data_IF_445223304129
#
_entry.id   IF_445223304129
#
_cell.length_a   1.000
_cell.length_b   1.000
_cell.length_c   1.000
_cell.angle_alpha   90.00
_cell.angle_beta   90.00
_cell.angle_gamma   90.00
#
_symmetry.space_group_name_H-M   'P 1'
#
loop_
_entity.id
_entity.type
_entity.pdbx_description
1 polymer ?
#
# COMPACT_ATOMS: atom_id res chain seq x y z
N UNK A 1 25.90 -18.45 -63.40
CA UNK A 1 26.19 -17.21 -61.78
C UNK A 1 26.05 -16.16 -61.54
N UNK A 2 24.72 -16.42 -61.05
CA UNK A 2 23.78 -15.39 -60.15
C UNK A 2 23.30 -15.60 -58.50
N UNK A 3 24.01 -15.00 -57.55
CA UNK A 3 23.32 -15.18 -56.21
C UNK A 3 22.52 -14.60 -55.91
N UNK A 4 21.23 -15.12 -55.29
CA UNK A 4 20.70 -13.71 -54.76
C UNK A 4 20.14 -14.74 -52.90
N UNK A 5 20.74 -14.01 -52.57
CA UNK A 5 20.24 -13.86 -50.78
C UNK A 5 19.31 -13.07 -50.38
N UNK A 6 17.97 -13.82 -50.31
CA UNK A 6 17.38 -13.60 -49.36
C UNK A 6 17.22 -13.72 -47.89
N UNK A 7 17.81 -12.12 -47.21
CA UNK A 7 17.92 -12.03 -45.77
C UNK A 7 16.07 -12.20 -45.23
N UNK A 8 16.00 -12.66 -44.18
CA UNK A 8 14.84 -13.00 -43.38
C UNK A 8 14.35 -11.44 -42.94
N UNK A 9 12.84 -11.02 -42.39
CA UNK A 9 12.64 -9.73 -42.35
C UNK A 9 12.58 -9.02 -40.85
N UNK A 10 13.13 -7.98 -40.20
CA UNK A 10 12.99 -7.90 -39.02
C UNK A 10 11.64 -7.51 -38.30
N UNK A 11 11.89 -8.56 -37.38
CA UNK A 11 10.34 -7.84 -36.86
C UNK A 11 10.30 -7.00 -35.92
N UNK A 12 9.37 -5.36 -36.30
CA UNK A 12 9.48 -4.45 -35.35
C UNK A 12 8.56 -4.98 -34.15
N UNK A 13 9.39 -4.73 -32.88
CA UNK A 13 8.64 -5.47 -31.27
C UNK A 13 7.69 -3.83 -31.21
N UNK A 14 6.57 -4.22 -31.53
CA UNK A 14 5.55 -2.93 -31.26
C UNK A 14 5.37 -2.74 -29.82
N UNK A 15 5.87 -1.71 -28.87
CA UNK A 15 5.37 -1.48 -27.48
C UNK A 15 4.01 -0.98 -27.70
N UNK A 16 3.09 -1.99 -27.26
CA UNK A 16 1.75 -2.17 -26.93
C UNK A 16 1.51 -1.04 -25.45
N UNK A 17 1.28 0.52 -25.78
CA UNK A 17 0.37 1.15 -24.79
C UNK A 17 -0.82 0.84 -24.18
N UNK A 18 -0.95 0.16 -23.55
CA UNK A 18 -2.86 -0.01 -22.80
C UNK A 18 -2.74 1.00 -22.03
N UNK A 19 -4.19 1.60 -22.27
CA UNK A 19 -5.10 2.52 -21.66
C UNK A 19 -5.55 2.18 -20.50
N UNK A 20 -4.57 3.35 -19.15
CA UNK A 20 -5.10 2.71 -17.98
C UNK A 20 -6.44 3.49 -17.72
N UNK A 21 -7.04 2.91 -17.09
CA UNK A 21 -7.92 2.91 -16.24
C UNK A 21 -7.86 3.05 -14.85
N UNK A 22 -8.27 4.41 -14.45
CA UNK A 22 -8.21 4.72 -13.08
C UNK A 22 -9.55 4.47 -12.43
N UNK A 23 -9.45 3.66 -11.91
CA UNK A 23 -10.81 3.94 -11.13
C UNK A 23 -10.48 4.08 -9.85
N UNK A 24 -11.17 5.93 -9.49
CA UNK A 24 -10.86 6.62 -8.42
C UNK A 24 -11.84 5.67 -7.66
N UNK A 25 -12.07 4.65 -6.99
CA UNK A 25 -13.13 4.72 -5.92
C UNK A 25 -12.75 5.57 -4.82
N UNK A 26 -13.27 6.90 -5.41
CA UNK A 26 -13.15 7.98 -4.38
C UNK A 26 -14.24 7.78 -3.06
N UNK A 27 -14.33 6.83 -2.49
CA UNK A 27 -15.25 7.25 -0.86
C UNK A 27 -15.49 8.49 -0.41
N UNK A 28 -16.18 8.94 -0.66
CA UNK A 28 -16.38 10.17 -0.50
C UNK A 28 -15.98 10.97 1.16
N UNK A 29 -15.79 9.83 2.20
CA UNK A 29 -15.65 9.87 3.49
C UNK A 29 -14.51 8.81 4.20
N UNK A 30 -13.34 9.47 4.61
CA UNK A 30 -12.10 9.27 4.61
C UNK A 30 -10.78 8.69 3.94
N UNK A 31 -9.64 8.95 5.00
CA UNK A 31 -8.41 8.84 4.34
C UNK A 31 -8.35 7.06 3.63
N UNK A 32 -8.35 6.80 2.93
CA UNK A 32 -8.42 5.19 2.79
C UNK A 32 -6.64 4.96 2.98
N UNK A 33 -5.87 4.06 3.68
CA UNK A 33 -4.34 4.05 3.76
C UNK A 33 -4.00 3.08 2.39
N UNK A 34 -5.38 2.77 1.73
CA UNK A 34 -5.11 1.17 0.35
C UNK A 34 -5.71 2.08 -0.83
N UNK A 35 -4.10 2.03 -1.97
CA UNK A 35 -4.80 2.46 -3.15
C UNK A 35 -4.58 1.04 -4.06
N UNK A 36 -5.75 0.24 -4.49
CA UNK A 36 -5.35 -0.54 -5.13
C UNK A 36 -5.70 0.07 -6.74
N UNK A 37 -5.13 -0.48 -8.04
CA UNK A 37 -5.62 -0.12 -9.27
C UNK A 37 -5.52 -1.84 -9.88
N UNK A 38 -5.85 -2.18 -11.30
CA UNK A 38 -5.40 -2.65 -11.65
C UNK A 38 -5.61 -2.97 -13.28
N UNK A 39 -5.15 -3.37 -13.99
CA UNK A 39 -4.30 -3.28 -15.78
C UNK A 39 -5.67 -3.85 -16.49
N UNK A 40 -6.36 -3.50 -17.64
CA UNK A 40 -7.31 -4.19 -18.27
C UNK A 40 -7.08 -5.40 -19.09
N UNK A 41 -8.09 -6.44 -18.50
CA UNK A 41 -7.40 -7.66 -18.86
C UNK A 41 -8.91 -8.08 -19.24
N UNK A 42 -8.37 -9.29 -20.33
CA UNK A 42 -7.10 -10.39 -20.77
C UNK A 42 -6.22 -9.33 -21.57
N UNK A 43 -5.36 -9.84 -21.32
CA UNK A 43 -4.37 -9.19 -22.23
C UNK A 43 -2.96 -10.35 -22.71
N UNK A 44 -3.14 -10.10 -23.95
CA UNK A 44 -2.15 -11.23 -24.83
C UNK A 44 -0.51 -10.92 -25.07
N UNK A 45 0.34 -11.73 -24.46
CA UNK A 45 1.81 -11.10 -24.47
C UNK A 45 2.35 -12.17 -25.54
N UNK A 46 2.84 -11.78 -26.98
CA UNK A 46 3.50 -12.67 -27.79
C UNK A 46 5.12 -11.86 -27.67
N UNK A 47 5.80 -12.70 -26.78
CA UNK A 47 7.38 -11.87 -27.31
C UNK A 47 7.42 -10.51 -26.46
N UNK A 48 6.43 -10.21 -25.33
CA UNK A 48 6.75 -9.11 -25.49
C UNK A 48 5.86 -8.64 -23.65
N UNK A 49 5.98 -7.18 -23.24
CA UNK A 49 5.32 -6.65 -22.07
C UNK A 49 4.31 -5.77 -22.28
N UNK A 50 3.78 -6.12 -20.68
CA UNK A 50 2.87 -4.80 -20.56
C UNK A 50 3.92 -3.74 -19.21
N UNK A 51 3.54 -2.84 -19.22
CA UNK A 51 4.44 -2.13 -18.23
C UNK A 51 3.42 -1.17 -17.32
N UNK A 52 3.94 -0.96 -16.17
CA UNK A 52 3.16 0.29 -15.83
C UNK A 52 3.75 1.03 -14.45
N UNK A 53 3.29 2.01 -13.94
CA UNK A 53 4.51 2.73 -13.41
C UNK A 53 3.49 2.48 -12.03
N UNK A 54 4.54 2.40 -10.84
CA UNK A 54 4.09 1.93 -9.10
C UNK A 54 4.35 3.42 -8.80
N UNK A 55 3.56 3.72 -7.90
CA UNK A 55 3.82 4.82 -6.64
C UNK A 55 4.51 4.67 -6.37
N UNK A 56 5.66 5.62 -5.90
CA UNK A 56 7.17 5.17 -5.21
C UNK A 56 7.15 6.50 -4.43
N UNK A 57 7.15 6.31 -3.39
CA UNK A 57 7.07 7.78 -2.91
C UNK A 57 7.53 7.77 -1.03
N UNK A 58 7.40 8.88 -0.58
CA UNK A 58 7.52 9.41 0.47
C UNK A 58 6.44 8.80 1.72
N UNK A 59 6.01 7.89 2.04
CA UNK A 59 4.57 7.79 2.83
C UNK A 59 4.27 6.14 2.11
N UNK A 60 4.81 5.38 1.37
CA UNK A 60 3.74 4.35 0.97
C UNK A 60 5.11 2.91 2.20
N UNK A 61 3.98 2.86 3.15
CA UNK A 61 4.44 1.45 3.47
C UNK A 61 4.92 0.21 3.02
N UNK A 62 3.72 -0.54 2.07
CA UNK A 62 3.94 -1.50 1.59
C UNK A 62 3.46 -1.72 0.30
N UNK A 63 3.86 -2.63 -0.87
CA UNK A 63 3.34 -2.78 -2.42
C UNK A 63 2.69 -3.96 -2.63
N UNK A 64 1.54 -4.83 -3.12
CA UNK A 64 1.63 -6.18 -3.50
C UNK A 64 1.07 -5.19 -5.12
N UNK A 65 1.93 -6.89 -5.66
CA UNK A 65 1.40 -6.86 -7.15
C UNK A 65 1.35 -8.20 -7.22
N UNK A 66 0.14 -8.69 -8.21
CA UNK A 66 -0.40 -9.63 -7.89
C UNK A 66 -0.76 -9.89 -9.77
N UNK A 67 -0.26 -11.45 -10.33
CA UNK A 67 -0.11 -11.24 -11.94
C UNK A 67 -0.44 -12.58 -12.00
N UNK A 68 -1.66 -12.80 -12.92
CA UNK A 68 -2.03 -14.57 -13.52
C UNK A 68 -2.29 -14.62 -14.18
N UNK A 69 -1.00 -15.56 -15.07
CA UNK A 69 -0.94 -15.59 -16.62
C UNK A 69 -0.73 -17.11 -16.92
N UNK A 70 -1.78 -17.45 -18.03
CA UNK A 70 -1.21 -19.13 -18.59
C UNK A 70 -0.19 -18.60 -19.81
N UNK A 71 0.52 -19.39 -19.50
CA UNK A 71 1.35 -19.76 -20.82
C UNK A 71 1.26 -20.96 -21.59
N UNK A 72 1.51 -20.30 -22.85
CA UNK A 72 1.38 -21.84 -23.80
C UNK A 72 2.90 -22.17 -23.75
N UNK A 73 3.37 -23.75 -24.44
CA UNK A 73 4.21 -24.05 -24.87
C UNK A 73 5.20 -24.72 -23.94
N UNK A 74 4.69 -24.56 -22.85
CA UNK A 74 5.41 -25.61 -21.69
C UNK A 74 5.10 -26.70 -21.15
N UNK A 75 4.28 -27.46 -21.94
CA UNK A 75 4.31 -29.17 -22.22
C UNK A 75 5.88 -29.81 -21.65
N UNK A 76 5.36 -31.10 -21.54
CA UNK A 76 6.19 -32.06 -21.39
C UNK A 76 7.73 -32.03 -21.75
N UNK A 77 9.18 -31.69 -21.85
CA UNK A 77 10.18 -31.93 -22.62
C UNK A 77 11.54 -32.12 -22.10
N UNK A 78 12.79 -32.42 -22.20
CA UNK A 78 13.46 -32.60 -22.10
C UNK A 78 13.72 -31.07 -21.29
N UNK A 79 14.52 -30.97 -20.12
CA UNK A 79 14.82 -29.66 -19.24
C UNK A 79 13.63 -28.46 -19.62
N UNK A 80 14.72 -27.21 -19.58
CA UNK A 80 13.43 -26.32 -18.99
C UNK A 80 12.68 -25.49 -20.27
N UNK A 81 11.56 -25.46 -20.33
CA UNK A 81 11.31 -24.72 -21.78
C UNK A 81 11.21 -23.82 -22.28
N UNK A 82 11.83 -23.07 -23.50
CA UNK A 82 11.56 -22.15 -24.03
C UNK A 82 11.19 -20.79 -23.93
N UNK A 83 9.43 -21.36 -23.60
CA UNK A 83 8.32 -20.50 -23.20
C UNK A 83 8.33 -19.97 -21.58
N UNK A 84 8.43 -18.78 -21.39
CA UNK A 84 8.72 -18.77 -19.92
C UNK A 84 8.13 -16.84 -19.66
N UNK A 85 7.96 -16.55 -18.37
CA UNK A 85 7.38 -15.20 -18.20
C UNK A 85 7.96 -15.12 -16.79
N UNK A 86 7.47 -13.49 -16.62
CA UNK A 86 8.28 -12.82 -14.95
C UNK A 86 7.57 -11.55 -14.61
N UNK A 87 8.50 -10.93 -14.27
CA UNK A 87 7.79 -9.60 -13.45
C UNK A 87 9.55 -8.99 -13.32
N UNK A 88 9.55 -7.89 -13.84
CA UNK A 88 10.05 -6.53 -13.90
C UNK A 88 10.19 -5.62 -12.83
N UNK A 89 11.20 -5.64 -12.06
CA UNK A 89 10.89 -4.68 -10.38
C UNK A 89 11.58 -3.41 -11.30
N UNK A 90 11.62 -2.31 -11.38
CA UNK A 90 12.79 -1.33 -11.44
C UNK A 90 12.92 -0.26 -10.90
N UNK A 91 13.98 0.12 -10.73
CA UNK A 91 14.39 0.82 -9.34
C UNK A 91 15.47 1.89 -9.93
N UNK A 92 15.66 2.82 -10.67
CA UNK A 92 16.44 3.93 -11.64
C UNK A 92 17.12 2.57 -12.43
N UNK A 93 18.58 2.76 -12.40
CA UNK A 93 19.20 1.33 -13.07
C UNK A 93 19.31 0.16 -12.21
N UNK A 94 18.91 -0.24 -11.14
CA UNK A 94 18.64 -1.52 -10.80
C UNK A 94 17.35 -2.44 -11.30
N UNK A 95 17.56 -3.44 -11.10
CA UNK A 95 16.17 -4.13 -11.96
C UNK A 95 16.48 -5.65 -11.24
N UNK A 96 15.45 -5.22 -10.60
CA UNK A 96 14.98 -6.90 -10.00
C UNK A 96 13.60 -8.24 -10.73
N UNK A 97 14.48 -9.25 -11.04
CA UNK A 97 13.77 -9.64 -12.54
C UNK A 97 13.53 -11.23 -11.88
N UNK A 98 12.20 -11.76 -11.93
CA UNK A 98 11.51 -12.64 -11.13
C UNK A 98 10.67 -13.41 -12.27
N UNK A 99 11.52 -14.71 -12.40
CA UNK A 99 10.94 -15.67 -13.72
C UNK A 99 10.14 -16.52 -12.91
N UNK A 100 9.32 -17.28 -13.58
CA UNK A 100 8.80 -18.22 -13.69
C UNK A 100 8.77 -19.44 -14.83
N UNK A 101 9.49 -20.54 -14.48
CA UNK A 101 9.82 -21.51 -15.80
C UNK A 101 9.75 -23.16 -15.51
N UNK A 102 9.04 -23.40 -16.45
CA UNK A 102 8.64 -24.95 -16.55
C UNK A 102 9.59 -25.86 -16.77
N UNK A 103 9.84 -26.98 -16.67
CA UNK A 103 10.61 -27.96 -17.63
C UNK A 103 10.62 -29.19 -16.83
N UNK A 104 11.13 -30.63 -16.78
CA UNK A 104 11.53 -31.97 -16.34
C UNK A 104 13.11 -32.03 -16.07
N UNK A 105 12.68 -32.57 -15.26
CA UNK A 105 14.49 -32.85 -15.12
C UNK A 105 15.27 -34.06 -15.53
N UNK A 106 14.21 -34.82 -16.04
CA UNK A 106 14.82 -35.97 -16.90
C UNK A 106 13.79 -36.78 -17.88
N UNK A 107 13.20 -36.13 -18.90
CA UNK A 107 11.77 -36.44 -19.71
C UNK A 107 11.91 -37.46 -20.22
N UNK A 108 11.47 -39.15 -19.83
CA UNK A 108 10.89 -39.95 -20.82
C UNK A 108 12.15 -41.17 -19.49
N UNK A 109 12.32 -40.83 -18.25
CA UNK A 109 13.40 -41.31 -17.38
C UNK A 109 12.11 -42.03 -16.49
N UNK A 110 12.70 -43.04 -16.00
CA UNK A 110 11.57 -43.28 -14.61
C UNK A 110 11.42 -42.27 -13.42
N UNK A 111 12.59 -41.42 -13.39
CA UNK A 111 12.86 -40.65 -12.26
C UNK A 111 12.38 -38.78 -12.51
N UNK A 112 11.46 -38.92 -13.82
CA UNK A 112 11.37 -37.20 -14.57
C UNK A 112 10.25 -36.97 -13.44
N UNK A 113 11.08 -35.78 -13.16
CA UNK A 113 9.93 -35.04 -12.23
C UNK A 113 9.54 -33.83 -13.13
N UNK A 114 8.50 -33.06 -12.54
CA UNK A 114 8.22 -32.15 -13.25
C UNK A 114 8.89 -30.79 -12.42
N UNK A 115 9.71 -29.76 -13.17
CA UNK A 115 10.35 -28.70 -12.06
C UNK A 115 9.01 -27.87 -12.66
N UNK A 116 9.18 -26.57 -11.75
CA UNK A 116 8.98 -25.12 -11.86
C UNK A 116 9.47 -24.37 -11.09
N UNK A 117 10.72 -23.85 -11.67
CA UNK A 117 11.55 -22.78 -10.98
C UNK A 117 11.43 -21.23 -11.14
N UNK A 118 11.32 -21.05 -9.80
CA UNK A 118 10.97 -19.48 -9.62
C UNK A 118 12.29 -19.04 -9.34
N UNK A 119 13.05 -18.10 -10.25
CA UNK A 119 14.06 -17.21 -9.76
C UNK A 119 13.92 -15.80 -9.50
N UNK A 120 14.95 -15.52 -8.96
CA UNK A 120 14.74 -14.03 -8.91
C UNK A 120 16.66 -13.65 -8.99
N UNK A 121 16.69 -12.30 -10.05
CA UNK A 121 17.86 -12.34 -10.67
C UNK A 121 17.53 -10.31 -9.82
N UNK A 122 19.02 -9.92 -9.84
CA UNK A 122 19.36 -8.83 -9.43
C UNK A 122 20.37 -7.94 -11.05
N UNK A 123 19.92 -7.48 -11.64
CA UNK A 123 20.88 -7.29 -12.57
C UNK A 123 21.27 -8.21 -13.67
N UNK A 124 20.81 -9.17 -13.54
CA UNK A 124 21.12 -10.51 -13.91
C UNK A 124 21.96 -11.82 -13.19
N UNK A 125 22.04 -10.80 -12.05
CA UNK A 125 22.98 -12.09 -11.16
C UNK A 125 22.02 -12.74 -10.33
N UNK A 126 22.17 -13.60 -10.27
CA UNK A 126 21.28 -14.80 -9.15
C UNK A 126 21.38 -14.16 -8.03
N UNK A 127 19.70 -13.81 -7.27
CA UNK A 127 19.74 -13.57 -5.97
C UNK A 127 19.12 -14.72 -5.37
N UNK A 128 17.91 -15.61 -5.52
CA UNK A 128 17.54 -16.72 -4.86
C UNK A 128 16.93 -17.33 -6.02
N UNK A 129 16.52 -19.02 -6.01
CA UNK A 129 15.85 -20.13 -6.92
C UNK A 129 15.05 -21.09 -6.27
N UNK A 130 14.20 -21.21 -6.25
CA UNK A 130 13.24 -22.64 -5.96
C UNK A 130 13.16 -23.34 -7.01
N UNK A 131 13.17 -24.64 -6.81
CA UNK A 131 12.04 -25.51 -7.38
C UNK A 131 10.89 -25.79 -6.72
N UNK A 132 9.38 -25.15 -7.20
CA UNK A 132 8.20 -25.48 -6.46
C UNK A 132 7.06 -26.10 -7.26
N UNK A 133 6.27 -26.99 -5.96
CA UNK A 133 5.32 -27.47 -6.35
C UNK A 133 4.20 -27.30 -6.83
N UNK A 134 3.41 -26.36 -6.44
CA UNK A 134 2.52 -25.55 -6.23
C UNK A 134 1.77 -25.28 -7.59
N UNK A 135 2.73 -24.78 -8.94
CA UNK A 135 2.62 -24.25 -9.70
C UNK A 135 1.90 -25.53 -11.23
N UNK A 136 1.09 -25.02 -11.63
CA UNK A 136 0.27 -26.05 -12.92
C UNK A 136 1.70 -25.81 -14.15
N UNK A 137 2.09 -27.12 -14.12
CA UNK A 137 3.03 -27.23 -15.72
C UNK A 137 2.28 -27.31 -16.94
N UNK A 138 1.02 -27.83 -16.85
CA UNK A 138 0.15 -27.74 -18.24
C UNK A 138 0.09 -26.46 -18.90
N UNK A 139 0.33 -26.87 -20.40
CA UNK A 139 0.07 -25.49 -21.20
C UNK A 139 -1.40 -25.09 -21.05
N UNK A 140 -0.97 -23.54 -21.10
CA UNK A 140 -2.20 -22.51 -21.29
C UNK A 140 -2.87 -22.81 -19.69
N UNK A 141 -2.51 -23.64 -18.70
CA UNK A 141 -3.06 -23.35 -17.27
C UNK A 141 -2.52 -22.20 -16.80
N UNK A 142 -3.54 -21.39 -15.58
CA UNK A 142 -3.11 -20.15 -15.38
C UNK A 142 -2.03 -20.80 -14.10
N UNK A 143 -1.25 -19.36 -13.59
CA UNK A 143 -0.83 -19.58 -12.56
C UNK A 143 -0.49 -17.89 -11.78
N UNK A 144 -0.59 -17.79 -10.54
CA UNK A 144 -0.05 -16.43 -9.72
C UNK A 144 1.24 -16.23 -9.22
N UNK A 145 1.86 -15.35 -9.84
CA UNK A 145 2.83 -14.75 -8.79
C UNK A 145 2.39 -13.62 -8.21
N UNK A 146 3.14 -13.83 -7.16
CA UNK A 146 2.46 -12.92 -6.03
C UNK A 146 4.09 -11.79 -5.83
N UNK A 147 4.38 -10.40 -5.55
CA UNK A 147 5.66 -9.82 -4.99
C UNK A 147 4.63 -9.15 -3.98
N UNK A 148 5.41 -9.23 -3.22
CA UNK A 148 4.91 -7.97 -1.85
C UNK A 148 6.53 -7.49 -1.80
N UNK A 149 6.30 -5.94 -0.99
CA UNK A 149 7.42 -5.21 -0.98
C UNK A 149 7.02 -4.40 0.16
N UNK A 150 7.55 -4.78 1.07
CA UNK A 150 7.66 -4.40 2.70
C UNK A 150 8.37 -2.89 2.68
N UNK A 151 8.53 -1.79 2.99
CA UNK A 151 9.26 -1.20 2.78
C UNK A 151 9.73 -0.43 4.26
N UNK A 152 8.69 -1.01 5.83
CA UNK A 152 8.91 -0.66 6.84
C UNK A 152 9.91 -1.88 7.16
N UNK A 153 10.13 -2.92 6.95
CA UNK A 153 10.97 -4.49 7.06
C UNK A 153 12.41 -4.27 6.32
N UNK A 154 11.65 -3.62 4.91
CA UNK A 154 12.73 -3.33 3.84
C UNK A 154 13.25 -5.04 3.20
N UNK A 155 11.57 -5.89 3.03
CA UNK A 155 11.96 -7.18 2.43
C UNK A 155 11.06 -7.50 1.68
N UNK A 156 11.39 -7.88 0.76
CA UNK A 156 10.62 -8.68 -0.42
C UNK A 156 10.13 -10.03 -0.77
N UNK A 157 8.72 -10.37 -0.55
CA UNK A 157 8.30 -11.54 -0.02
C UNK A 157 7.94 -12.19 -1.89
N UNK A 158 7.84 -13.14 -1.97
CA UNK A 158 7.96 -13.82 -3.08
C UNK A 158 6.56 -15.13 -2.98
N UNK A 159 5.62 -15.20 -3.47
CA UNK A 159 4.66 -16.22 -3.25
C UNK A 159 3.65 -16.70 -4.44
N UNK A 160 3.21 -17.86 -4.78
CA UNK A 160 2.72 -18.32 -5.88
C UNK A 160 2.26 -19.36 -6.22
N UNK A 161 1.54 -20.06 -7.27
CA UNK A 161 0.94 -21.09 -7.44
C UNK A 161 -0.46 -21.45 -8.32
N UNK A 162 -0.70 -22.35 -8.76
CA UNK A 162 -1.98 -22.63 -9.47
C UNK A 162 -3.82 -22.41 -9.13
N UNK A 163 -3.40 -23.15 -7.93
CA UNK A 163 -4.93 -23.09 -7.46
C UNK A 163 -4.90 -22.11 -5.75
N UNK A 164 -3.68 -22.29 -4.85
CA UNK A 164 -3.70 -21.48 -4.38
C UNK A 164 -2.35 -20.65 -4.03
N UNK A 165 -1.91 -19.94 -3.37
CA UNK A 165 -0.74 -19.36 -3.09
C UNK A 165 0.10 -19.44 -1.91
N UNK A 166 1.22 -20.13 -2.10
CA UNK A 166 2.33 -20.23 -1.17
C UNK A 166 3.24 -19.43 -1.03
N UNK A 167 3.95 -19.09 0.06
CA UNK A 167 5.27 -18.09 0.19
C UNK A 167 6.19 -19.45 0.00
N UNK A 168 7.16 -18.28 -1.28
CA UNK A 168 8.43 -18.78 -1.58
C UNK A 168 9.37 -18.52 -0.97
N UNK A 169 9.92 -17.59 -0.96
CA UNK A 169 11.04 -17.00 -0.57
C UNK A 169 10.77 -15.10 -0.24
N UNK A 170 11.75 -14.63 0.65
CA UNK A 170 11.94 -14.22 1.43
C UNK A 170 13.24 -13.00 1.11
N UNK A 171 13.42 -12.03 0.44
CA UNK A 171 15.13 -11.41 0.19
C UNK A 171 15.02 -10.38 0.86
N UNK A 172 16.45 -9.02 1.29
CA UNK A 172 16.07 -8.16 1.93
C UNK A 172 16.36 -6.63 0.38
N UNK A 173 15.63 -6.04 1.15
CA UNK A 173 15.62 -4.87 0.00
C UNK A 173 16.07 -3.74 0.22
N UNK A 174 16.62 -3.03 -0.21
CA UNK A 174 17.44 -2.12 0.46
C UNK A 174 16.37 -0.77 -0.35
N UNK A 175 16.65 0.41 0.89
CA UNK A 175 15.89 1.75 0.68
C UNK A 175 16.15 2.18 -0.53
N UNK A 176 17.36 2.18 -1.22
CA UNK A 176 17.21 2.43 -2.67
C UNK A 176 16.83 1.53 -3.81
N UNK A 177 16.16 0.25 -3.62
CA UNK A 177 16.07 -0.25 -4.21
C UNK A 177 14.23 -0.49 -4.53
N UNK A 178 13.56 0.66 -4.14
CA UNK A 178 12.48 1.02 -4.69
C UNK A 178 11.94 1.19 -5.95
N UNK A 179 10.85 0.07 -6.36
CA UNK A 179 10.47 -0.13 -7.76
C UNK A 179 9.67 1.09 -8.39
N UNK A 180 9.86 1.48 -8.93
CA UNK A 180 8.85 2.99 -9.46
C UNK A 180 7.65 2.40 -11.17
N UNK A 181 8.18 1.53 -11.51
CA UNK A 181 7.84 0.82 -12.46
C UNK A 181 7.96 -0.69 -12.51
N UNK A 182 7.20 -1.70 -13.09
CA UNK A 182 6.52 -2.95 -12.41
C UNK A 182 6.37 -3.20 -14.43
N UNK A 183 6.96 -4.16 -15.12
CA UNK A 183 7.03 -4.65 -16.71
C UNK A 183 6.66 -6.64 -16.59
N UNK A 184 5.16 -6.95 -16.86
CA UNK A 184 5.46 -8.19 -16.73
C UNK A 184 5.48 -8.39 -17.86
N UNK A 185 6.29 -9.93 -18.34
CA UNK A 185 6.76 -10.07 -19.68
C UNK A 185 6.53 -11.74 -20.22
N UNK A 186 6.09 -11.92 -21.33
CA UNK A 186 6.36 -13.14 -21.65
C UNK A 186 7.19 -13.45 -22.41
N UNK A 187 7.77 -14.77 -22.76
CA UNK A 187 8.48 -15.29 -23.92
C UNK A 187 8.03 -16.43 -24.25
N UNK A 188 7.38 -16.50 -25.65
CA UNK A 188 5.99 -17.36 -25.88
C UNK A 188 4.79 -16.55 -25.96
N UNK A 189 4.32 -17.33 -25.76
CA UNK A 189 2.45 -16.37 -25.63
C UNK A 189 1.79 -16.84 -24.10
N UNK A 190 1.95 -15.40 -23.88
CA UNK A 190 1.47 -15.40 -22.61
C UNK A 190 0.00 -14.69 -22.35
N UNK A 191 -1.20 -15.58 -21.72
CA UNK A 191 -2.47 -14.83 -21.93
C UNK A 191 -2.32 -14.11 -20.01
N UNK A 192 -2.20 -13.05 -19.64
CA UNK A 192 -2.54 -12.47 -18.42
C UNK A 192 -4.26 -12.18 -18.26
N UNK A 193 -4.96 -12.82 -17.10
CA UNK A 193 -6.21 -12.89 -16.45
C UNK A 193 -6.48 -11.75 -15.82
N UNK A 194 -5.02 -12.21 -15.08
CA UNK A 194 -5.45 -10.90 -13.91
C UNK A 194 -3.87 -10.04 -13.38
N UNK A 195 -4.48 -8.87 -13.20
CA UNK A 195 -2.78 -7.91 -13.10
C UNK A 195 -3.20 -6.45 -11.77
N UNK A 196 -3.09 -7.05 -10.90
CA UNK A 196 -3.48 -6.01 -9.93
C UNK A 196 -1.54 -5.50 -8.80
N UNK A 197 -2.12 -3.90 -8.46
CA UNK A 197 -1.33 -3.47 -7.98
C UNK A 197 -2.08 -2.97 -6.50
N UNK A 198 -1.62 -3.19 -5.03
CA UNK A 198 -1.92 -2.33 -4.20
C UNK A 198 -0.95 -1.49 -3.54
N UNK A 199 -1.53 -0.68 -2.56
CA UNK A 199 0.08 0.08 -2.08
C UNK A 199 -0.81 0.63 -1.38
N UNK A 200 -0.23 0.53 0.47
CA UNK A 200 -0.18 0.97 1.09
C UNK A 200 0.20 2.09 1.92
N UNK A 201 -0.24 2.71 2.74
CA UNK A 201 -0.09 4.33 2.62
C UNK A 201 0.59 3.77 4.46
N UNK A 202 1.60 4.50 4.80
CA UNK A 202 1.87 4.27 6.44
C UNK A 202 1.00 5.58 6.85
N UNK A 203 0.57 4.92 8.11
CA UNK A 203 -0.29 6.26 8.75
C UNK A 203 0.13 7.15 9.12
N UNK A 204 1.71 7.54 9.80
CA UNK A 204 2.57 8.63 9.77
C UNK A 204 2.39 9.87 8.24
N UNK A 205 2.32 9.28 7.22
CA UNK A 205 2.59 9.88 6.29
C UNK A 205 1.10 10.44 5.80
N UNK A 206 -0.15 9.62 5.71
CA UNK A 206 -1.59 9.89 5.40
C UNK A 206 -1.79 10.75 6.59
N UNK A 207 -1.33 10.90 8.06
CA UNK A 207 -2.22 11.83 8.46
C UNK A 207 -1.26 12.72 9.22
N UNK A 208 0.28 12.87 8.47
CA UNK A 208 0.94 14.33 8.62
C UNK A 208 -0.10 15.24 8.15
N UNK A 209 0.14 16.24 9.31
CA UNK A 209 -0.16 17.58 9.29
C UNK A 209 1.23 18.98 8.96
N UNK A 210 1.45 19.64 8.52
CA UNK A 210 1.94 21.02 7.86
C UNK A 210 2.59 21.42 9.10
N UNK A 211 2.20 20.92 10.41
CA UNK A 211 2.79 21.44 11.89
C UNK A 211 4.24 21.24 12.30
N UNK A 212 4.88 21.74 12.77
CA UNK A 212 6.26 21.33 13.66
C UNK A 212 5.73 21.72 15.18
N UNK A 213 6.41 21.33 16.09
CA UNK A 213 6.28 21.36 17.49
C UNK A 213 6.10 22.82 17.80
N UNK A 214 7.14 23.58 17.02
CA UNK A 214 7.72 24.99 17.34
C UNK A 214 6.82 26.35 16.35
N UNK A 215 6.48 26.06 15.39
CA UNK A 215 5.36 26.77 14.45
C UNK A 215 4.23 26.07 14.92
N UNK A 216 3.91 25.20 15.76
CA UNK A 216 2.24 25.32 16.61
C UNK A 216 2.09 26.11 17.72
N UNK A 217 3.71 25.92 18.53
CA UNK A 217 3.68 26.48 19.68
C UNK A 217 3.79 28.05 19.41
N UNK A 218 4.06 28.50 18.21
CA UNK A 218 4.57 29.93 17.70
C UNK A 218 2.68 30.53 17.86
N UNK A 219 2.19 29.70 16.57
CA UNK A 219 0.87 30.13 15.92
C UNK A 219 -0.15 30.49 17.60
N UNK A 220 -0.28 29.13 18.18
CA UNK A 220 -0.97 29.22 19.46
C UNK A 220 -0.69 30.19 20.81
N UNK A 221 0.72 30.82 20.77
CA UNK A 221 1.18 32.05 21.54
C UNK A 221 0.32 33.18 20.88
N UNK A 222 0.12 33.59 19.51
CA UNK A 222 -0.20 34.54 19.11
C UNK A 222 -1.90 34.59 18.64
N UNK A 223 -2.61 33.69 18.67
CA UNK A 223 -4.15 33.58 18.84
C UNK A 223 -4.69 33.88 19.65
N UNK A 224 -6.02 34.56 19.41
CA UNK A 224 -7.04 35.47 20.12
C UNK A 224 -8.27 34.64 19.90
N UNK A 225 -8.13 33.39 19.67
CA UNK A 225 -9.15 32.37 19.56
C UNK A 225 -9.78 32.01 20.79
N UNK A 226 -10.22 31.66 21.45
CA UNK A 226 -11.03 30.88 22.55
C UNK A 226 -10.88 29.80 22.54
N UNK A 227 -10.64 29.02 21.75
CA UNK A 227 -11.23 27.89 21.06
C UNK A 227 -10.01 26.57 20.58
N UNK A 228 -9.13 27.52 20.18
CA UNK A 228 -7.45 27.03 19.45
C UNK A 228 -6.92 27.09 20.91
N UNK A 229 -5.81 26.44 21.00
CA UNK A 229 -4.73 25.82 22.26
C UNK A 229 -4.49 24.42 22.48
N UNK A 230 -3.81 24.20 23.37
CA UNK A 230 -3.87 23.10 23.93
C UNK A 230 -4.82 22.34 24.78
N UNK A 231 -4.81 21.25 24.92
CA UNK A 231 -6.22 20.49 25.32
C UNK A 231 -5.75 19.24 26.05
N UNK A 232 -5.95 18.93 27.07
CA UNK A 232 -5.14 17.70 27.62
C UNK A 232 -6.42 17.01 28.30
N UNK A 233 -6.23 15.23 28.22
CA UNK A 233 -7.21 14.72 28.66
C UNK A 233 -7.73 14.90 30.22
N UNK A 234 -8.82 15.16 30.20
CA UNK A 234 -9.33 15.51 31.94
C UNK A 234 -10.17 14.01 32.38
N UNK A 235 -11.01 13.59 31.46
CA UNK A 235 -11.75 11.69 32.22
C UNK A 235 -12.67 11.15 31.07
N UNK A 236 -13.22 10.36 31.12
CA UNK A 236 -13.82 10.19 30.02
C UNK A 236 -15.02 9.38 30.95
N UNK A 237 -15.80 9.09 30.23
CA UNK A 237 -17.31 8.11 30.67
C UNK A 237 -17.62 7.16 29.23
N UNK A 238 -17.50 5.93 29.37
CA UNK A 238 -17.34 4.88 28.58
C UNK A 238 -17.89 3.77 29.17
N UNK A 239 -18.60 2.84 28.32
CA UNK A 239 -18.48 1.40 28.26
C UNK A 239 -17.23 1.06 27.47
N UNK A 240 -16.59 -0.32 28.35
CA UNK A 240 -15.22 -1.09 27.80
C UNK A 240 -16.03 -1.82 26.89
N UNK A 241 -16.67 -2.31 27.04
CA UNK A 241 -17.56 -3.45 26.15
C UNK A 241 -17.59 -2.85 24.86
N UNK A 242 -17.68 -1.33 24.51
CA UNK A 242 -18.15 -0.83 22.94
C UNK A 242 -17.19 -0.03 22.77
N UNK A 243 -16.43 0.55 23.77
CA UNK A 243 -15.27 1.55 23.15
C UNK A 243 -14.37 1.86 23.99
N UNK A 244 -13.09 1.44 24.31
CA UNK A 244 -11.52 1.74 24.64
C UNK A 244 -11.09 2.90 24.32
N UNK A 245 -10.72 3.72 25.18
CA UNK A 245 -9.79 5.24 24.70
C UNK A 245 -8.37 4.74 23.99
N UNK A 246 -7.73 4.99 23.40
CA UNK A 246 -7.07 4.45 22.58
C UNK A 246 -5.83 5.38 23.61
N UNK A 247 -5.74 6.15 24.53
CA UNK A 247 -4.95 6.46 25.62
C UNK A 247 -5.60 7.76 26.19
N UNK A 248 -4.37 8.57 26.98
CA UNK A 248 -5.10 9.94 27.80
C UNK A 248 -4.09 11.26 26.80
N UNK A 249 -4.77 11.42 25.82
CA UNK A 249 -4.40 12.25 24.81
C UNK A 249 -3.66 13.73 25.37
N UNK A 250 -2.89 14.33 24.19
CA UNK A 250 -2.65 16.28 24.54
C UNK A 250 -2.36 15.89 23.06
N UNK A 251 -3.60 17.23 22.79
CA UNK A 251 -4.08 17.54 21.71
C UNK A 251 -3.88 18.84 21.17
N UNK A 252 -4.27 19.73 20.23
CA UNK A 252 -3.82 20.66 19.90
C UNK A 252 -5.45 20.66 19.24
N UNK A 253 -6.19 21.91 19.27
CA UNK A 253 -6.87 22.79 18.17
C UNK A 253 -6.54 23.85 17.25
N UNK A 254 -6.21 23.94 16.29
CA UNK A 254 -6.04 24.96 15.56
C UNK A 254 -6.93 25.23 14.10
N UNK A 255 -7.65 26.61 14.12
CA UNK A 255 -8.33 27.02 13.32
C UNK A 255 -7.96 26.79 11.53
N UNK A 256 -8.31 26.02 10.73
CA UNK A 256 -8.61 25.92 9.42
C UNK A 256 -9.18 26.05 7.94
N UNK A 257 -9.32 27.06 8.66
CA UNK A 257 -10.45 28.19 7.82
C UNK A 257 -12.45 27.77 7.50
N UNK A 258 -12.45 26.45 8.32
CA UNK A 258 -13.54 25.77 7.72
C UNK A 258 -14.44 25.35 8.92
N UNK A 259 -13.43 25.23 10.12
CA UNK A 259 -13.30 25.18 11.19
C UNK A 259 -12.07 24.86 12.04
N UNK A 260 -11.48 23.48 13.02
CA UNK A 260 -10.17 23.30 13.59
C UNK A 260 -10.07 21.90 12.88
N UNK A 261 -9.02 22.04 12.94
CA UNK A 261 -8.21 20.60 13.23
C UNK A 261 -7.84 19.80 14.34
N UNK A 262 -7.66 18.91 14.67
CA UNK A 262 -7.37 18.33 16.17
C UNK A 262 -6.16 17.68 15.37
N UNK A 263 -5.06 18.09 16.43
CA UNK A 263 -3.64 17.72 16.43
C UNK A 263 -3.58 17.15 17.24
N UNK A 264 -2.46 15.99 17.04
CA UNK A 264 -2.27 15.14 18.37
C UNK A 264 -0.70 15.36 18.62
N UNK A 265 -0.49 15.73 20.05
CA UNK A 265 0.68 16.33 20.37
C UNK A 265 1.50 14.91 21.35
N UNK A 266 0.57 14.28 22.08
CA UNK A 266 1.21 13.14 22.77
C UNK A 266 -0.53 12.54 23.23
N UNK A 267 0.43 11.32 24.16
CA UNK A 267 -0.32 10.86 25.62
C UNK A 267 -1.53 9.18 24.48
N UNK A 268 -0.61 8.94 23.36
CA UNK A 268 -1.18 7.71 22.62
C UNK A 268 -0.68 6.05 23.37
N UNK A 269 -1.34 5.25 24.13
CA UNK A 269 -0.94 4.09 24.98
C UNK A 269 -0.96 3.29 23.52
N UNK A 270 -2.45 2.88 22.55
CA UNK A 270 -2.29 2.11 21.77
C UNK A 270 -1.90 2.06 20.70
N UNK A 271 -1.23 1.46 20.00
CA UNK A 271 -0.52 1.71 18.82
C UNK A 271 0.63 2.82 18.81
N UNK A 272 1.02 3.02 19.74
CA UNK A 272 2.02 4.54 20.39
C UNK A 272 3.09 4.36 19.23
N UNK A 273 3.99 3.10 18.61
CA UNK A 273 4.97 3.18 17.78
C UNK A 273 4.39 3.81 16.39
N UNK A 274 3.17 3.92 16.21
CA UNK A 274 2.00 4.53 14.61
C UNK A 274 2.05 5.86 15.07
N UNK A 275 1.81 6.54 15.70
CA UNK A 275 1.34 7.80 16.35
C UNK A 275 2.60 8.56 16.40
N UNK A 276 2.95 9.43 15.65
CA UNK A 276 3.87 10.58 15.80
C UNK A 276 3.09 12.07 16.43
N UNK A 277 3.84 12.88 16.75
CA UNK A 277 3.47 14.01 17.15
C UNK A 277 2.91 14.87 16.20
N UNK A 278 1.69 15.72 16.08
CA UNK A 278 1.54 16.66 14.43
C UNK A 278 0.91 16.04 13.55
N UNK A 279 0.55 14.80 14.03
CA UNK A 279 -0.50 14.06 12.87
C UNK A 279 -1.88 14.49 13.45
N UNK A 280 -2.72 14.69 12.16
CA UNK A 280 -4.20 15.20 12.66
C UNK A 280 -4.74 13.91 12.85
N UNK A 281 -5.50 13.82 14.30
CA UNK A 281 -6.25 13.30 14.99
C UNK A 281 -7.92 13.06 14.81
N UNK A 282 -8.43 14.27 13.93
CA UNK A 282 -9.50 14.56 13.62
C UNK A 282 -9.65 16.16 13.28
N UNK A 283 -11.36 16.00 13.19
CA UNK A 283 -11.63 17.75 12.59
C UNK A 283 -13.05 17.96 13.77
N UNK A 284 -13.02 19.56 13.42
CA UNK A 284 -14.49 20.23 14.23
C UNK A 284 -14.73 21.06 13.00
N UNK A 285 -15.76 20.65 12.70
CA UNK A 285 -16.63 21.53 11.78
C UNK A 285 -17.69 22.34 12.10
N UNK A 286 -18.01 23.78 12.41
CA UNK A 286 -19.02 24.07 13.27
C UNK A 286 -20.30 23.89 12.73
N UNK A 287 -21.49 23.49 13.52
CA UNK A 287 -22.54 23.78 13.55
C UNK A 287 -23.69 24.93 13.37
N UNK A 288 -24.72 25.24 13.37
CA UNK A 288 -25.55 26.51 13.35
C UNK A 288 -25.76 26.61 14.88
N UNK A 289 -24.84 26.00 16.15
CA UNK A 289 -25.14 25.81 17.37
C UNK A 289 -24.10 26.45 17.84
N UNK A 290 -23.86 27.62 18.60
CA UNK A 290 -22.30 27.97 19.28
C UNK A 290 -21.80 27.10 20.06
N UNK A 291 -20.70 26.77 19.89
CA UNK A 291 -19.77 26.34 20.46
C UNK A 291 -20.48 24.40 20.27
N UNK A 292 -21.09 24.32 19.16
CA UNK A 292 -21.07 22.57 18.72
C UNK A 292 -20.42 22.09 17.39
N UNK A 293 -20.33 21.27 17.50
CA UNK A 293 -19.46 21.04 16.02
C UNK A 293 -19.82 19.40 15.90
N UNK A 294 -19.70 18.99 14.53
CA UNK A 294 -19.37 18.14 13.55
C UNK A 294 -18.23 17.27 14.14
N UNK A 295 -18.27 16.34 14.75
CA UNK A 295 -16.59 15.66 14.87
C UNK A 295 -16.29 14.71 13.71
N UNK A 296 -15.11 14.93 13.14
CA UNK A 296 -14.38 13.62 12.45
C UNK A 296 -13.47 13.13 13.63
N UNK A 297 -12.92 11.75 13.45
CA UNK A 297 -12.47 11.47 14.57
C UNK A 297 -11.40 10.22 14.19
N UNK A 298 -10.00 10.23 14.06
CA UNK A 298 -9.36 9.20 13.79
C UNK A 298 -8.99 7.96 15.06
N UNK A 299 -9.59 7.05 14.73
CA UNK A 299 -9.14 5.86 15.91
C UNK A 299 -7.85 5.88 16.07
N UNK A 300 -7.61 4.64 17.15
CA UNK A 300 -6.20 4.10 17.62
C UNK A 300 -5.87 3.10 16.04
N UNK A 301 -6.63 2.44 15.16
CA UNK A 301 -6.22 1.77 14.54
C UNK A 301 -6.27 2.59 13.21
N UNK A 302 -6.58 3.54 12.85
CA UNK A 302 -6.27 4.89 11.53
C UNK A 302 -7.74 4.65 10.87
N UNK A 303 -8.80 4.29 11.33
CA UNK A 303 -9.61 4.56 11.22
C UNK A 303 -10.74 5.47 11.05
N UNK A 304 -11.28 6.18 10.47
CA UNK A 304 -12.08 7.34 10.67
C UNK A 304 -13.83 7.24 10.77
N UNK A 305 -14.05 7.91 12.43
CA UNK A 305 -15.43 7.64 12.38
C UNK A 305 -15.70 9.36 12.25
N UNK A 306 -17.23 9.01 11.56
CA UNK A 306 -17.89 10.77 11.54
C UNK A 306 -18.88 10.84 11.02
N UNK A 307 -19.67 9.67 11.62
CA UNK A 307 -20.89 9.52 11.89
C UNK A 307 -21.36 9.46 13.35
N UNK A 308 -22.67 9.87 13.70
CA UNK A 308 -23.33 9.99 14.75
C UNK A 308 -22.49 10.41 16.09
N UNK A 309 -21.24 11.39 15.74
CA UNK A 309 -20.45 12.03 16.72
C UNK A 309 -20.60 13.11 16.41
N UNK A 310 -19.81 13.78 17.78
CA UNK A 310 -19.98 14.96 18.12
C UNK A 310 -19.05 15.72 18.85
N UNK A 311 -18.66 17.02 18.76
CA UNK A 311 -18.33 17.57 19.91
C UNK A 311 -18.78 19.04 20.47
N UNK A 312 -18.57 19.47 21.49
CA UNK A 312 -18.80 20.66 22.16
C UNK A 312 -17.80 21.62 22.73
N UNK A 313 -17.87 22.44 23.22
CA UNK A 313 -16.86 23.20 23.68
C UNK A 313 -17.71 24.16 25.19
N UNK A 314 -17.58 23.91 26.28
CA UNK A 314 -18.41 24.74 27.11
C UNK A 314 -16.90 25.22 28.05
N UNK A 315 -17.48 26.55 28.73
CA UNK A 315 -16.86 27.49 29.08
C UNK A 315 -15.42 28.15 28.85
N UNK A 316 -14.97 27.75 27.20
CA UNK A 316 -13.86 27.56 26.85
C UNK A 316 -12.83 27.04 27.45
N UNK A 317 -13.23 26.04 28.14
CA UNK A 317 -12.21 25.36 29.05
C UNK A 317 -12.52 23.80 29.02
N UNK A 318 -13.93 23.31 28.35
CA UNK A 318 -13.93 21.85 28.74
C UNK A 318 -14.04 21.52 27.04
N UNK A 319 -13.19 20.47 26.55
CA UNK A 319 -13.97 20.66 25.16
C UNK A 319 -14.35 18.77 25.08
N UNK A 320 -15.85 18.74 24.67
CA UNK A 320 -16.05 17.23 25.17
C UNK A 320 -16.41 16.66 23.74
N UNK A 321 -15.73 15.18 23.66
CA UNK A 321 -15.62 14.58 22.26
C UNK A 321 -16.72 13.29 23.04
N UNK A 322 -18.23 13.22 21.93
CA UNK A 322 -19.35 12.23 22.35
C UNK A 322 -19.34 11.22 20.98
N UNK A 323 -19.66 10.34 21.85
CA UNK A 323 -19.23 9.06 20.44
C UNK A 323 -20.60 8.59 21.04
N UNK A 324 -21.89 8.49 21.22
CA UNK A 324 -23.06 8.17 21.61
C UNK A 324 -23.46 6.39 21.34
N UNK A 325 -23.10 6.13 19.41
CA UNK A 325 -23.06 4.48 19.67
C UNK A 325 -22.27 3.45 20.04
N UNK A 326 -20.82 4.23 20.29
CA UNK A 326 -20.03 3.47 21.34
C UNK A 326 -20.17 3.84 23.03
N UNK A 327 -21.53 4.30 23.63
CA UNK A 327 -21.60 5.15 24.44
C UNK A 327 -20.46 5.51 25.72
N UNK A 328 -19.84 6.49 24.52
CA UNK A 328 -18.15 6.77 25.07
C UNK A 328 -18.61 8.40 24.89
N UNK A 329 -17.76 8.89 26.22
CA UNK A 329 -17.76 10.62 26.16
C UNK A 329 -16.04 10.72 26.57
N UNK A 330 -15.31 11.26 25.90
CA UNK A 330 -14.49 11.75 26.37
C UNK A 330 -14.21 13.47 26.60
N UNK A 331 -13.83 13.74 27.69
CA UNK A 331 -13.49 15.35 27.86
C UNK A 331 -12.08 15.62 28.03
N UNK A 332 -11.49 16.74 27.17
CA UNK A 332 -10.14 17.53 27.66
C UNK A 332 -10.49 19.05 28.47
N UNK A 333 -9.43 19.28 28.88
CA UNK A 333 -9.59 20.80 29.98
C UNK A 333 -8.24 21.25 28.65
N UNK A 334 -8.52 22.65 28.70
CA UNK A 334 -8.20 23.75 27.76
C UNK A 334 -6.47 23.70 28.99
N UNK A 335 -4.93 23.68 28.34
CA UNK A 335 -4.18 24.55 29.24
C UNK A 335 -4.08 25.82 29.07
N UNK A 336 -3.36 26.55 29.96
CA UNK A 336 -3.35 27.54 30.43
C UNK A 336 -2.14 28.09 29.44
N UNK A 337 -2.51 29.19 28.72
CA UNK A 337 -1.54 30.02 27.74
C UNK A 337 -0.27 29.37 28.51
N UNK A 338 1.07 29.09 27.81
CA UNK A 338 2.31 28.73 28.42
C UNK A 338 2.96 30.58 28.83
N UNK A 339 3.14 31.15 29.65
CA UNK A 339 3.57 32.23 30.11
C UNK A 339 4.93 32.22 29.38
N UNK A 340 5.46 33.25 28.32
CA UNK A 340 6.86 33.26 28.54
C UNK A 340 7.72 33.63 29.86
#
# INVERSE_FOLDING_TARGET
MKHTTSLPPVGLSGILTSLMILFWSMSACGRTLTKRFYVDTPVVLCDSSVSVGIECGEGISSTMIDVRGAMEGIGERPGLAPAYWGIDMVAGNDTLRLTLRHGNSAFGDILDRRQNIISLYRNGLPVAEKDVSRFESSSGVYNTLRVEIDRRSGVLNVAGGGKSVDDIFSVPLASADNPERLIVWGRGHLTLSSFSVESVMSPQHAFASSWTADKLTEYLSQSDDEIEGYWRYLDRENDPVYARPGGRYLLALVGNGDGYDIIYVDGAETRRDQWMPMMVKGRLKPTVFIDHYDLEWTDATFETIDRDIHASVTDNAILTLSFPLLKTTLRFSKMPPVRK
#
